data_IF_983172294088
#
_entry.id   IF_983172294088
#
_cell.length_a   1.000
_cell.length_b   1.000
_cell.length_c   1.000
_cell.angle_alpha   90.00
_cell.angle_beta   90.00
_cell.angle_gamma   90.00
#
_symmetry.space_group_name_H-M   'P 1'
#
loop_
_entity.id
_entity.type
_entity.pdbx_description
1 polymer ?
#
# COMPACT_ATOMS: atom_id res chain seq x y z
N UNK A 1 -9.33 -10.63 -20.99
CA UNK A 1 -8.81 -11.53 -22.11
C UNK A 1 -7.18 -12.09 -21.99
N UNK A 2 -7.50 -13.16 -21.87
CA UNK A 2 -6.31 -14.25 -22.37
C UNK A 2 -6.37 -14.26 -24.11
N UNK A 3 -5.07 -13.39 -24.05
CA UNK A 3 -4.61 -13.55 -25.69
C UNK A 3 -3.85 -14.41 -25.84
N UNK A 4 -5.00 -15.24 -26.65
CA UNK A 4 -4.77 -16.43 -27.09
C UNK A 4 -3.74 -16.47 -29.28
N UNK A 5 -2.59 -16.21 -27.97
CA UNK A 5 -1.40 -16.29 -29.44
C UNK A 5 -1.49 -17.91 -30.44
N UNK A 6 -2.69 -17.71 -31.36
CA UNK A 6 -3.17 -18.91 -32.22
C UNK A 6 -2.42 -18.45 -33.56
N UNK A 7 -2.29 -19.29 -34.39
CA UNK A 7 -1.87 -19.26 -36.06
C UNK A 7 -2.63 -18.40 -36.69
N UNK A 8 -3.01 -17.94 -37.43
CA UNK A 8 -3.85 -17.84 -38.80
C UNK A 8 -4.83 -18.29 -39.17
N UNK A 9 -4.62 -19.54 -39.44
CA UNK A 9 -5.97 -21.17 -39.52
C UNK A 9 -6.67 -20.91 -38.28
N UNK A 10 -6.07 -21.33 -37.29
CA UNK A 10 -7.02 -21.21 -36.25
C UNK A 10 -7.59 -20.13 -35.55
N UNK A 11 -7.01 -19.15 -35.81
CA UNK A 11 -7.98 -17.87 -35.81
C UNK A 11 -9.39 -18.08 -36.62
N UNK A 12 -8.96 -17.96 -37.90
CA UNK A 12 -9.87 -18.01 -38.89
C UNK A 12 -10.89 -19.27 -38.27
N UNK A 13 -10.58 -20.47 -38.17
CA UNK A 13 -11.58 -21.42 -37.53
C UNK A 13 -12.26 -20.92 -36.29
N UNK A 14 -11.50 -20.36 -35.61
CA UNK A 14 -12.25 -19.92 -34.13
C UNK A 14 -13.85 -18.47 -34.67
N UNK A 15 -12.81 -17.54 -35.29
CA UNK A 15 -13.76 -16.54 -36.04
C UNK A 15 -15.13 -17.48 -36.69
N UNK A 16 -15.16 -18.29 -37.43
CA UNK A 16 -16.28 -19.32 -37.98
C UNK A 16 -16.84 -19.48 -37.20
N UNK A 17 -16.73 -20.60 -36.26
CA UNK A 17 -17.09 -21.22 -34.95
C UNK A 17 -18.04 -19.93 -33.81
N UNK A 18 -17.91 -18.53 -34.30
CA UNK A 18 -18.08 -17.41 -33.68
C UNK A 18 -17.71 -17.63 -32.11
N UNK A 19 -16.38 -18.34 -31.71
CA UNK A 19 -15.76 -17.82 -30.68
C UNK A 19 -15.67 -16.96 -29.97
N UNK A 20 -14.55 -16.03 -31.43
CA UNK A 20 -14.40 -14.38 -31.34
C UNK A 20 -15.50 -13.40 -31.68
N UNK A 21 -15.59 -12.45 -30.91
CA UNK A 21 -16.37 -11.65 -31.54
C UNK A 21 -16.04 -10.47 -32.49
N UNK A 22 -16.02 -10.65 -33.77
CA UNK A 22 -15.53 -10.03 -35.16
C UNK A 22 -16.60 -9.58 -36.23
N UNK A 23 -16.57 -8.37 -36.69
CA UNK A 23 -17.22 -7.85 -37.42
C UNK A 23 -16.81 -8.16 -39.00
N UNK A 24 -15.59 -8.41 -38.74
CA UNK A 24 -15.23 -9.14 -40.47
C UNK A 24 -13.64 -9.81 -39.91
N UNK A 25 -13.60 -10.78 -40.49
CA UNK A 25 -12.00 -11.69 -40.54
C UNK A 25 -11.00 -11.03 -40.71
N UNK A 26 -9.77 -10.64 -40.36
CA UNK A 26 -8.64 -10.14 -40.42
C UNK A 26 -8.20 -10.41 -41.78
N UNK A 27 -7.50 -10.21 -42.81
CA UNK A 27 -6.36 -10.49 -43.71
C UNK A 27 -4.93 -11.35 -42.83
N UNK A 28 -4.58 -12.02 -43.25
CA UNK A 28 -2.70 -12.60 -43.02
C UNK A 28 -2.68 -11.70 -42.42
N UNK A 29 -2.51 -10.99 -43.20
CA UNK A 29 -1.01 -9.86 -43.38
C UNK A 29 -1.99 -8.98 -41.80
N UNK A 30 -3.09 -8.44 -41.92
CA UNK A 30 -3.47 -7.90 -40.38
C UNK A 30 -3.71 -8.53 -39.57
N UNK A 31 -3.78 -9.81 -39.42
CA UNK A 31 -4.10 -10.66 -38.13
C UNK A 31 -1.92 -11.15 -37.75
N UNK A 32 -1.13 -10.89 -38.39
CA UNK A 32 0.38 -11.51 -38.20
C UNK A 32 0.67 -9.50 -37.22
N UNK A 33 0.26 -8.29 -37.97
CA UNK A 33 0.57 -7.34 -37.69
C UNK A 33 -0.21 -7.22 -36.44
N UNK A 34 -1.31 -7.35 -35.96
CA UNK A 34 -1.92 -7.67 -34.12
C UNK A 34 -1.55 -8.29 -33.63
N UNK A 35 -0.83 -9.76 -34.14
CA UNK A 35 -0.26 -10.55 -33.26
C UNK A 35 1.39 -10.04 -32.75
N UNK A 36 2.09 -9.71 -33.78
CA UNK A 36 3.36 -8.71 -33.23
C UNK A 36 3.10 -7.45 -32.81
N UNK A 37 2.08 -6.96 -32.59
CA UNK A 37 1.56 -5.92 -31.65
C UNK A 37 1.55 -6.03 -30.24
N UNK A 38 1.21 -7.40 -30.25
CA UNK A 38 0.49 -8.01 -28.98
C UNK A 38 1.89 -8.78 -28.39
N UNK A 39 2.49 -9.77 -29.17
CA UNK A 39 3.95 -10.48 -28.68
C UNK A 39 4.68 -9.04 -28.08
N UNK A 40 4.96 -7.49 -28.40
CA UNK A 40 5.97 -6.76 -28.30
C UNK A 40 5.56 -6.38 -26.72
N UNK A 41 3.98 -6.16 -26.72
CA UNK A 41 3.36 -5.49 -25.30
C UNK A 41 3.75 -6.68 -24.32
N UNK A 42 3.70 -7.74 -25.01
CA UNK A 42 4.17 -8.69 -23.54
C UNK A 42 5.68 -8.89 -23.48
N UNK A 43 6.35 -8.33 -24.39
CA UNK A 43 7.84 -8.79 -24.22
C UNK A 43 8.20 -7.27 -23.13
N UNK A 44 7.52 -6.21 -23.46
CA UNK A 44 7.94 -5.15 -23.10
C UNK A 44 7.38 -5.13 -21.45
N UNK A 45 6.04 -5.85 -20.96
CA UNK A 45 5.29 -5.75 -19.65
C UNK A 45 6.08 -7.12 -19.16
N UNK A 46 7.00 -8.20 -19.51
CA UNK A 46 8.13 -8.92 -18.46
C UNK A 46 8.98 -8.65 -18.46
N UNK A 47 9.82 -7.80 -19.35
CA UNK A 47 10.90 -6.54 -18.47
C UNK A 47 10.61 -5.74 -17.99
N UNK A 48 9.32 -5.11 -17.61
CA UNK A 48 9.13 -4.38 -16.67
C UNK A 48 8.82 -4.84 -15.52
N UNK A 49 8.20 -6.26 -15.47
CA UNK A 49 7.89 -7.39 -14.48
C UNK A 49 9.20 -7.76 -14.01
N UNK A 50 10.19 -8.08 -15.13
CA UNK A 50 12.07 -8.01 -13.82
C UNK A 50 12.34 -7.30 -13.52
N UNK A 51 12.30 -6.14 -14.05
CA UNK A 51 13.01 -4.83 -13.58
C UNK A 51 12.15 -4.41 -12.17
N UNK A 52 10.98 -4.92 -11.90
CA UNK A 52 10.11 -4.54 -10.74
C UNK A 52 10.50 -5.45 -9.58
N UNK A 53 11.14 -6.95 -10.03
CA UNK A 53 11.10 -7.65 -8.95
C UNK A 53 12.29 -7.32 -8.64
N UNK A 54 13.36 -6.89 -9.10
CA UNK A 54 14.98 -6.82 -8.81
C UNK A 54 14.89 -5.23 -7.79
N UNK A 55 13.85 -4.08 -8.12
CA UNK A 55 14.03 -3.22 -7.92
C UNK A 55 13.22 -3.15 -6.28
N UNK A 56 12.22 -4.14 -6.28
CA UNK A 56 11.57 -4.61 -4.87
C UNK A 56 12.55 -5.71 -4.14
N UNK A 57 12.66 -6.26 -4.59
CA UNK A 57 14.35 -7.30 -4.16
C UNK A 57 15.06 -6.56 -2.91
N UNK A 58 15.61 -5.23 -3.34
CA UNK A 58 16.69 -4.62 -3.25
C UNK A 58 15.77 -3.46 -1.99
N UNK A 59 15.12 -2.77 -2.30
CA UNK A 59 14.10 -1.44 -1.74
C UNK A 59 12.99 -1.53 -0.89
N UNK A 60 12.64 -3.46 -1.06
CA UNK A 60 11.37 -3.53 -0.53
C UNK A 60 10.02 -3.17 -1.35
N UNK A 61 8.96 -3.39 -0.76
CA UNK A 61 7.95 -3.08 -1.57
C UNK A 61 6.49 -2.39 -0.80
N UNK A 62 6.48 -1.13 -1.33
CA UNK A 62 4.96 -0.63 -0.77
C UNK A 62 3.80 -1.40 -0.10
N UNK A 63 3.44 -2.30 -0.64
CA UNK A 63 2.39 -3.33 -0.51
C UNK A 63 2.10 -2.70 1.55
N UNK A 64 0.49 -2.45 1.67
CA UNK A 64 0.39 -2.32 3.06
C UNK A 64 -0.50 -3.45 3.60
N UNK A 65 -0.38 -4.73 2.83
CA UNK A 65 -0.93 -5.83 2.95
C UNK A 65 -0.65 -6.90 3.01
N UNK A 66 0.95 -7.19 2.08
CA UNK A 66 1.87 -8.02 1.61
C UNK A 66 3.13 -7.90 2.49
N UNK A 67 4.45 -8.90 2.98
CA UNK A 67 5.55 -9.21 3.18
C UNK A 67 5.77 -9.15 1.86
N UNK A 68 6.96 -7.99 1.67
CA UNK A 68 8.13 -8.21 0.38
C UNK A 68 8.13 -9.80 -0.30
N UNK A 69 8.23 -10.64 0.42
CA UNK A 69 8.21 -12.30 -0.21
C UNK A 69 7.20 -12.50 -0.81
N UNK A 70 6.00 -11.95 0.11
CA UNK A 70 4.78 -12.53 -0.81
C UNK A 70 5.06 -11.40 -2.23
N UNK A 71 4.61 -10.25 -2.31
CA UNK A 71 4.47 -9.54 -3.60
C UNK A 71 5.60 -9.79 -4.47
N UNK A 72 7.21 -10.04 -3.60
CA UNK A 72 8.20 -10.69 -4.75
C UNK A 72 7.51 -12.03 -5.77
N UNK A 73 7.12 -12.86 -4.95
CA UNK A 73 6.52 -14.30 -5.58
C UNK A 73 5.82 -13.81 -6.60
N UNK A 74 4.40 -12.85 -5.93
CA UNK A 74 3.43 -12.05 -7.24
C UNK A 74 3.65 -12.10 -8.63
N UNK A 75 4.33 -11.29 -8.20
CA UNK A 75 5.76 -10.55 -9.74
C UNK A 75 6.10 -11.46 -10.18
N UNK A 76 7.05 -12.52 -9.52
CA UNK A 76 7.53 -13.53 -9.92
C UNK A 76 6.11 -14.97 -11.32
N UNK A 77 4.76 -15.19 -10.29
CA UNK A 77 4.08 -15.34 -11.14
C UNK A 77 3.45 -15.38 -12.42
N UNK A 78 3.52 -13.71 -12.25
CA UNK A 78 3.08 -12.70 -13.30
C UNK A 78 4.31 -12.73 -14.55
N UNK A 79 5.19 -13.32 -14.19
CA UNK A 79 6.53 -13.50 -15.08
C UNK A 79 6.05 -15.06 -15.78
N UNK A 80 6.14 -16.18 -15.03
CA UNK A 80 6.17 -17.49 -14.98
C UNK A 80 5.07 -17.31 -16.37
N UNK A 81 3.43 -16.70 -15.71
CA UNK A 81 2.24 -16.44 -16.61
C UNK A 81 2.81 -15.98 -18.23
N UNK A 82 3.37 -15.11 -18.15
CA UNK A 82 3.53 -14.18 -19.32
C UNK A 82 5.13 -15.11 -20.41
N UNK A 83 5.62 -15.88 -19.62
CA UNK A 83 6.43 -16.46 -20.66
C UNK A 83 6.15 -17.61 -20.68
N UNK A 84 4.81 -18.27 -20.45
CA UNK A 84 4.01 -19.32 -20.61
C UNK A 84 3.17 -18.90 -21.95
N UNK A 85 3.06 -18.21 -22.28
CA UNK A 85 2.29 -17.42 -23.10
C UNK A 85 2.89 -17.26 -24.58
N UNK A 86 4.09 -16.59 -24.49
CA UNK A 86 5.45 -16.24 -25.27
C UNK A 86 5.65 -17.89 -25.75
N UNK A 87 5.89 -19.13 -24.73
CA UNK A 87 6.30 -20.26 -25.05
C UNK A 87 5.10 -21.03 -25.72
N UNK A 88 4.28 -20.89 -26.03
CA UNK A 88 3.04 -21.40 -26.33
C UNK A 88 3.14 -20.72 -28.18
N UNK A 89 3.01 -19.51 -27.76
CA UNK A 89 3.59 -18.73 -29.35
C UNK A 89 5.03 -19.70 -30.14
N UNK A 90 5.96 -19.61 -29.41
CA UNK A 90 7.20 -20.20 -30.28
C UNK A 90 6.92 -21.41 -30.73
N UNK A 91 6.62 -22.43 -29.89
CA UNK A 91 5.52 -23.74 -30.27
C UNK A 91 4.77 -23.80 -31.20
N UNK A 92 3.80 -22.60 -31.37
CA UNK A 92 2.90 -22.43 -32.89
C UNK A 92 3.56 -22.61 -33.77
N UNK A 93 4.33 -21.12 -33.83
CA UNK A 93 4.93 -20.89 -34.59
C UNK A 93 6.58 -20.61 -35.48
N UNK A 94 7.08 -21.39 -34.15
CA UNK A 94 8.54 -21.68 -34.46
C UNK A 94 9.61 -21.03 -34.77
N UNK A 95 8.76 -19.59 -34.63
CA UNK A 95 9.43 -18.14 -34.03
C UNK A 95 9.78 -18.35 -32.58
N UNK A 96 10.97 -18.46 -32.79
CA UNK A 96 11.56 -18.09 -31.05
C UNK A 96 12.45 -16.51 -30.19
N UNK A 97 11.50 -16.12 -29.06
CA UNK A 97 11.30 -15.25 -28.79
C UNK A 97 12.03 -15.40 -27.48
N UNK A 98 13.64 -13.92 -27.59
CA UNK A 98 14.73 -14.06 -26.49
C UNK A 98 14.17 -14.21 -25.16
N UNK A 99 13.24 -13.51 -24.82
CA UNK A 99 12.67 -13.41 -23.38
C UNK A 99 12.95 -14.43 -22.64
N UNK A 100 12.04 -15.46 -23.21
CA UNK A 100 11.37 -16.62 -22.53
C UNK A 100 12.97 -17.26 -22.41
N UNK A 101 14.41 -17.05 -22.53
CA UNK A 101 15.87 -17.65 -22.26
C UNK A 101 15.89 -16.65 -20.64
N UNK A 102 15.49 -16.14 -20.50
CA UNK A 102 15.78 -15.51 -19.43
C UNK A 102 14.99 -16.10 -17.74
N UNK A 103 16.08 -16.39 -16.71
CA UNK A 103 15.65 -17.51 -15.90
C UNK A 103 14.51 -16.31 -15.33
N UNK A 104 13.50 -17.48 -14.94
CA UNK A 104 12.58 -16.99 -13.73
C UNK A 104 13.32 -16.69 -12.25
N UNK A 105 13.04 -15.87 -11.78
CA UNK A 105 13.60 -14.77 -9.96
C UNK A 105 13.38 -16.28 -9.53
N UNK A 106 14.11 -15.96 -7.59
CA UNK A 106 14.23 -17.05 -7.28
C UNK A 106 12.84 -17.07 -6.43
N UNK A 107 12.17 -17.98 -6.00
CA UNK A 107 11.24 -17.97 -5.17
C UNK A 107 11.85 -17.19 -3.94
N UNK A 108 10.89 -16.64 -2.65
CA UNK A 108 11.11 -15.59 -1.70
C UNK A 108 10.21 -16.53 -0.92
N UNK A 109 10.97 -16.06 0.79
CA UNK A 109 10.40 -16.81 1.86
C UNK A 109 8.99 -16.27 2.15
N UNK A 110 7.86 -16.55 2.14
CA UNK A 110 6.67 -15.71 2.55
C UNK A 110 6.42 -14.86 3.53
N UNK A 111 7.81 -14.83 4.50
CA UNK A 111 8.09 -13.78 6.05
C UNK A 111 9.14 -13.28 5.44
N UNK A 112 9.43 -12.90 3.82
CA UNK A 112 10.57 -11.83 3.52
C UNK A 112 10.73 -10.48 3.78
N UNK A 113 11.26 -9.90 4.47
CA UNK A 113 10.94 -8.04 4.61
C UNK A 113 12.25 -7.68 4.00
N UNK A 114 12.24 -6.51 3.39
CA UNK A 114 13.41 -5.87 2.71
C UNK A 114 14.19 -4.89 4.46
N UNK A 115 15.09 -5.05 5.01
CA UNK A 115 15.59 -4.35 5.96
C UNK A 115 14.07 -3.97 7.12
N UNK A 116 13.91 -4.80 7.50
CA UNK A 116 13.09 -5.03 8.67
C UNK A 116 13.17 -4.31 9.92
N UNK A 117 14.52 -4.15 10.37
CA UNK A 117 15.16 -3.24 11.52
C UNK A 117 14.42 -1.76 11.00
N UNK A 118 15.43 -1.26 10.21
CA UNK A 118 14.92 -0.16 9.20
C UNK A 118 13.42 0.53 9.51
N UNK A 119 12.48 -0.33 8.92
CA UNK A 119 11.42 -0.04 8.89
C UNK A 119 10.98 0.11 10.22
N UNK A 120 10.89 -0.68 11.12
CA UNK A 120 11.35 -0.55 12.76
C UNK A 120 11.99 0.78 12.87
N UNK A 121 12.80 0.84 13.34
CA UNK A 121 13.70 2.50 13.52
C UNK A 121 12.70 3.48 13.10
N UNK A 122 12.36 3.51 11.62
CA UNK A 122 11.47 4.80 11.24
C UNK A 122 10.31 5.26 12.35
N UNK A 123 9.69 3.54 12.13
CA UNK A 123 8.37 4.38 12.54
C UNK A 123 8.08 4.01 14.09
N UNK A 124 9.91 4.24 14.74
CA UNK A 124 9.66 3.99 16.31
C UNK A 124 9.83 5.61 16.20
N UNK A 125 10.58 6.39 15.22
CA UNK A 125 11.35 8.02 14.93
C UNK A 125 9.40 8.64 15.02
N UNK A 126 8.76 7.83 13.88
CA UNK A 126 7.54 8.37 13.63
C UNK A 126 6.37 8.50 14.59
N UNK A 127 6.33 7.33 15.65
CA UNK A 127 5.98 7.45 16.54
C UNK A 127 6.40 8.31 17.84
N UNK A 128 7.61 8.31 18.54
CA UNK A 128 7.90 9.22 18.98
C UNK A 128 8.02 11.08 18.59
N UNK A 129 8.19 11.25 17.63
CA UNK A 129 7.78 12.35 17.08
C UNK A 129 6.33 12.60 17.41
N UNK A 130 5.22 11.97 16.80
CA UNK A 130 4.04 12.03 17.20
C UNK A 130 3.55 12.22 18.92
N UNK A 131 4.17 11.31 19.96
CA UNK A 131 3.70 11.32 21.14
C UNK A 131 4.79 12.40 21.92
N UNK A 132 5.89 12.86 21.35
CA UNK A 132 6.29 14.24 21.72
C UNK A 132 5.54 15.57 21.36
N UNK A 133 4.77 15.61 20.51
CA UNK A 133 4.48 17.19 19.95
C UNK A 133 3.38 17.70 20.99
N UNK A 134 2.96 18.67 20.77
CA UNK A 134 2.52 19.59 21.51
C UNK A 134 1.34 19.20 21.30
N UNK A 135 0.85 19.39 20.02
CA UNK A 135 -0.31 18.75 19.04
C UNK A 135 -1.29 17.74 19.81
N UNK A 136 -0.08 16.67 19.95
CA UNK A 136 -1.15 15.16 20.71
C UNK A 136 -1.25 15.47 21.70
N UNK A 137 -0.51 16.20 22.74
CA UNK A 137 -0.71 16.17 24.20
C UNK A 137 -1.87 17.40 24.27
N UNK A 138 -2.23 18.39 23.67
CA UNK A 138 -3.01 19.06 23.66
C UNK A 138 -4.78 18.53 23.41
N UNK A 139 -4.59 17.72 22.13
CA UNK A 139 -5.40 16.44 22.08
C UNK A 139 -6.14 15.78 23.05
N UNK A 140 -5.29 14.97 23.98
CA UNK A 140 -4.95 14.01 24.80
C UNK A 140 -5.92 14.22 26.10
N UNK A 141 -5.56 15.90 26.08
CA UNK A 141 -6.05 16.20 27.26
C UNK A 141 -7.71 16.75 27.47
N UNK A 142 -7.89 17.20 25.98
CA UNK A 142 -9.32 18.29 25.80
C UNK A 142 -10.07 17.79 25.24
N UNK A 143 -10.28 16.52 23.75
CA UNK A 143 -11.00 16.13 23.21
C UNK A 143 -12.53 15.52 23.85
N UNK A 144 -12.07 15.16 25.07
CA UNK A 144 -13.31 14.58 26.41
C UNK A 144 -14.25 15.24 26.86
N UNK A 145 -13.50 16.67 26.30
CA UNK A 145 -14.62 17.54 26.67
C UNK A 145 -15.42 18.00 25.90
N UNK A 146 -15.03 17.84 24.51
CA UNK A 146 -16.20 18.15 23.11
C UNK A 146 -17.44 17.32 23.49
N UNK A 147 -18.56 17.38 23.72
CA UNK A 147 -19.59 16.79 23.79
C UNK A 147 -19.54 15.36 22.53
N UNK A 148 -20.06 14.02 22.94
CA UNK A 148 -20.24 13.23 21.82
C UNK A 148 -21.01 13.46 20.59
N UNK A 149 -21.85 14.18 20.39
CA UNK A 149 -22.61 14.83 19.44
C UNK A 149 -21.71 15.20 18.42
N UNK A 150 -20.32 16.09 18.81
CA UNK A 150 -19.43 16.53 17.99
C UNK A 150 -18.88 16.12 16.98
N UNK A 151 -18.49 16.13 15.15
CA UNK A 151 -17.80 15.09 14.66
C UNK A 151 -16.05 15.64 15.22
N UNK A 152 -15.36 16.45 15.53
CA UNK A 152 -14.06 16.65 16.30
C UNK A 152 -13.89 15.60 17.39
N UNK A 153 -14.31 15.27 18.42
CA UNK A 153 -14.35 14.45 19.40
C UNK A 153 -14.27 12.76 18.82
N UNK A 154 -14.52 12.83 17.75
CA UNK A 154 -14.56 11.27 16.97
C UNK A 154 -13.40 11.10 15.71
N UNK A 155 -12.91 12.67 15.32
CA UNK A 155 -12.07 12.75 14.45
C UNK A 155 -10.70 12.70 15.46
N UNK A 156 -10.82 13.15 16.39
CA UNK A 156 -10.01 13.10 17.72
C UNK A 156 -9.30 11.80 18.23
N UNK A 157 -10.41 11.35 18.51
CA UNK A 157 -10.71 9.57 19.11
C UNK A 157 -9.78 8.35 17.70
N UNK A 158 -9.80 8.93 16.50
CA UNK A 158 -9.28 8.09 15.14
C UNK A 158 -8.14 8.38 15.25
N UNK A 159 -7.55 9.91 15.56
CA UNK A 159 -6.78 10.31 15.21
C UNK A 159 -5.61 9.70 16.71
N UNK A 160 -5.65 9.47 18.15
CA UNK A 160 -5.47 8.73 18.78
C UNK A 160 -5.03 7.34 18.74
N UNK A 161 -6.10 6.78 17.96
CA UNK A 161 -5.99 5.39 18.02
C UNK A 161 -5.67 5.12 16.54
N UNK A 162 -4.98 5.95 15.66
CA UNK A 162 -3.92 5.84 14.95
C UNK A 162 -2.90 5.52 15.41
N UNK A 163 -2.34 6.77 16.34
CA UNK A 163 -0.77 6.70 16.75
C UNK A 163 -0.84 5.61 17.55
N UNK A 164 -1.82 5.00 18.37
CA UNK A 164 -1.98 3.88 18.90
C UNK A 164 -1.49 2.45 18.53
N UNK A 165 -2.51 2.51 17.08
CA UNK A 165 -1.64 1.24 16.70
C UNK A 165 -0.46 1.43 15.66
N UNK A 166 0.34 2.09 15.76
CA UNK A 166 2.09 2.73 15.84
C UNK A 166 2.47 2.10 16.51
N UNK A 167 2.29 2.28 17.96
CA UNK A 167 2.99 1.47 19.38
C UNK A 167 2.50 0.18 19.02
N UNK A 168 1.71 -0.46 18.79
CA UNK A 168 0.91 -2.28 18.77
C UNK A 168 1.91 -2.43 18.21
N UNK A 169 1.71 -1.88 16.86
CA UNK A 169 2.34 -2.18 15.54
C UNK A 169 4.29 -2.64 15.83
N UNK A 170 4.91 -1.55 16.70
CA UNK A 170 6.31 -1.74 17.22
C UNK A 170 6.20 -2.80 17.81
N UNK A 171 5.50 -2.87 19.09
CA UNK A 171 5.64 -3.68 20.11
C UNK A 171 5.19 -5.28 19.74
N UNK A 172 4.44 -5.36 18.46
CA UNK A 172 4.44 -7.09 17.79
C UNK A 172 4.94 -7.14 16.56
N UNK A 173 5.97 -6.24 16.10
CA UNK A 173 6.88 -5.91 15.18
C UNK A 173 6.36 -6.71 14.02
N UNK A 174 5.03 -5.78 13.86
CA UNK A 174 4.29 -6.42 12.35
C UNK A 174 4.65 -5.43 11.41
N UNK A 175 6.39 -5.47 10.55
CA UNK A 175 6.51 -5.11 9.67
C UNK A 175 5.71 -4.25 8.47
N UNK A 176 4.54 -5.40 8.03
CA UNK A 176 4.02 -5.15 7.02
C UNK A 176 3.16 -4.41 7.53
N UNK A 177 2.77 -3.96 8.47
CA UNK A 177 1.73 -2.74 8.89
C UNK A 177 2.71 -1.24 9.02
N UNK A 178 4.21 -1.85 9.43
CA UNK A 178 5.39 -0.51 9.77
C UNK A 178 5.75 0.24 8.68
N UNK A 179 5.62 -0.27 7.36
CA UNK A 179 5.96 0.39 6.10
C UNK A 179 5.76 1.44 6.12
N UNK A 180 3.91 2.01 6.24
CA UNK A 180 3.23 3.22 6.50
C UNK A 180 3.57 3.85 7.62
N UNK A 181 4.35 3.88 8.44
CA UNK A 181 5.11 5.10 9.11
C UNK A 181 5.90 5.05 8.91
N UNK A 182 7.01 5.14 8.01
CA UNK A 182 8.21 5.39 7.50
C UNK A 182 8.32 7.22 7.50
N UNK A 183 7.25 7.77 7.22
CA UNK A 183 7.02 9.24 7.56
C UNK A 183 6.13 9.86 8.67
N UNK A 184 6.69 10.78 9.20
CA UNK A 184 6.30 11.05 10.17
C UNK A 184 5.44 12.76 10.04
N UNK A 185 5.83 13.18 8.93
CA UNK A 185 5.21 14.66 8.47
C UNK A 185 3.61 14.73 8.25
N UNK A 186 2.65 13.60 7.66
CA UNK A 186 1.09 13.55 7.72
C UNK A 186 0.98 13.53 8.87
N UNK A 187 1.25 12.60 9.95
CA UNK A 187 1.01 12.22 11.07
C UNK A 187 1.19 13.60 11.80
N UNK A 188 2.25 14.25 11.89
CA UNK A 188 2.28 15.88 12.56
C UNK A 188 1.34 16.77 11.96
N UNK A 189 1.10 17.05 10.88
CA UNK A 189 0.05 17.91 10.04
C UNK A 189 -1.33 17.49 10.70
N UNK A 190 -1.89 16.33 10.52
CA UNK A 190 -2.67 15.91 10.73
C UNK A 190 -3.15 16.37 12.56
N UNK A 191 -2.29 15.87 13.22
CA UNK A 191 -2.42 16.13 14.72
C UNK A 191 -2.51 17.78 14.66
N UNK A 192 -1.71 18.73 14.02
CA UNK A 192 -1.95 20.10 14.49
C UNK A 192 -3.12 20.90 13.37
N UNK A 193 -3.56 19.92 12.47
CA UNK A 193 -5.00 20.62 12.06
C UNK A 193 -6.43 20.06 13.24
N UNK A 194 -5.71 19.22 13.82
CA UNK A 194 -6.88 18.38 14.68
C UNK A 194 -7.12 19.36 15.97
N UNK A 195 -5.48 19.87 16.48
CA UNK A 195 -5.53 20.62 17.63
C UNK A 195 -6.01 22.19 17.42
N UNK A 196 -6.14 22.94 16.09
CA UNK A 196 -6.35 24.05 15.81
C UNK A 196 -8.04 23.91 16.04
N UNK A 197 -8.91 22.68 15.67
CA UNK A 197 -10.40 22.57 14.96
C UNK A 197 -10.94 22.82 16.71
N UNK A 198 -9.99 21.93 17.54
CA UNK A 198 -10.51 21.31 18.99
C UNK A 198 -10.24 22.59 19.58
N UNK A 199 -9.37 23.70 19.23
CA UNK A 199 -9.49 25.03 19.84
C UNK A 199 -10.13 25.61 19.79
N UNK A 200 -10.36 25.51 18.88
CA UNK A 200 -11.67 26.91 17.63
C UNK A 200 -13.45 26.37 18.38
N UNK A 201 -12.98 25.12 18.25
CA UNK A 201 -14.75 24.49 19.12
C UNK A 201 -14.84 24.78 20.78
N UNK A 202 -13.75 24.08 21.47
CA UNK A 202 -13.90 24.61 22.71
C UNK A 202 -14.10 26.19 22.74
N UNK A 203 -13.64 27.00 22.18
CA UNK A 203 -13.73 28.67 22.67
C UNK A 203 -15.12 28.74 22.68
N UNK A 204 -16.09 27.94 21.44
CA UNK A 204 -17.47 28.65 20.79
C UNK A 204 -18.43 27.70 21.63
N UNK A 205 -17.56 26.60 22.70
CA UNK A 205 -18.89 26.11 23.46
C UNK A 205 -18.61 26.52 25.19
N UNK A 206 -17.40 27.23 25.31
CA UNK A 206 -17.26 27.65 26.19
C UNK A 206 -17.79 28.84 26.18
N UNK A 207 -18.28 29.60 25.15
CA UNK A 207 -19.12 31.05 25.01
C UNK A 207 -20.12 30.84 25.26
N UNK A 208 -20.83 29.77 24.69
CA UNK A 208 -21.92 28.87 24.78
C UNK A 208 -22.37 28.32 26.23
N UNK A 209 -21.45 27.88 27.43
CA UNK A 209 -21.65 27.63 28.91
C UNK A 209 -22.20 25.91 28.08
N UNK A 210 -21.77 25.30 27.33
CA UNK A 210 -22.10 24.20 27.37
C UNK A 210 -20.66 22.80 28.14
N UNK A 211 -19.82 23.83 28.26
CA UNK A 211 -18.75 22.78 28.83
C UNK A 211 -17.75 24.15 29.53
N UNK A 212 -17.58 23.88 30.93
CA UNK A 212 -16.47 24.44 31.89
C UNK A 212 -15.49 24.64 31.43
N UNK A 213 -15.01 26.24 31.75
CA UNK A 213 -13.71 26.88 31.18
C UNK A 213 -12.29 26.07 31.63
N UNK A 214 -11.75 26.35 30.48
CA UNK A 214 -10.46 25.56 30.54
C UNK A 214 -9.66 25.74 32.19
N UNK A 215 -9.88 24.22 32.36
CA UNK A 215 -8.72 24.31 34.05
C UNK A 215 -7.31 24.75 32.97
N UNK A 216 -6.18 25.05 33.94
CA UNK A 216 -5.05 25.13 33.93
C UNK A 216 -4.41 24.28 33.21
N UNK A 217 -3.19 23.90 32.20
CA UNK A 217 -2.46 22.86 31.19
C UNK A 217 -1.91 22.12 32.83
N UNK A 218 -2.47 21.03 32.50
CA UNK A 218 -2.64 20.08 33.67
C UNK A 218 -0.73 19.63 34.04
N UNK A 219 -0.53 20.22 35.40
CA UNK A 219 0.66 20.00 35.83
C UNK A 219 1.65 18.52 34.55
N UNK A 220 2.60 18.94 34.11
CA UNK A 220 3.90 18.19 33.18
C UNK A 220 3.84 16.32 33.90
N UNK A 221 3.41 16.50 35.51
CA UNK A 221 3.45 15.65 35.96
C UNK A 221 2.08 14.21 35.88
N UNK A 222 0.68 15.01 36.50
CA UNK A 222 -0.53 14.33 35.63
C UNK A 222 -0.36 13.74 33.82
N UNK A 223 0.33 14.61 33.07
CA UNK A 223 1.02 13.88 31.82
C UNK A 223 1.52 12.65 31.90
N UNK A 224 2.47 12.69 32.88
CA UNK A 224 3.74 11.14 32.77
C UNK A 224 2.86 10.02 33.13
N UNK A 225 1.34 10.47 33.95
CA UNK A 225 0.47 9.77 34.61
C UNK A 225 -0.21 8.92 33.35
N UNK A 226 -0.61 10.10 32.58
CA UNK A 226 -1.64 9.50 31.78
C UNK A 226 -0.93 8.83 30.43
N UNK A 227 0.33 9.04 29.99
CA UNK A 227 1.45 8.71 29.22
C UNK A 227 1.47 7.26 29.84
N UNK A 228 1.66 6.49 31.20
CA UNK A 228 1.85 5.59 31.25
C UNK A 228 1.05 4.40 31.86
N UNK A 229 -0.66 5.47 31.77
CA UNK A 229 -1.76 3.99 31.69
C UNK A 229 -2.41 3.84 30.42
N UNK A 230 -1.89 4.78 29.06
CA UNK A 230 -2.10 4.32 27.60
C UNK A 230 -1.09 3.35 27.21
N UNK A 231 0.36 3.49 27.94
CA UNK A 231 1.27 2.72 27.50
C UNK A 231 0.87 1.04 28.19
N UNK A 232 -0.09 0.70 29.85
CA UNK A 232 -0.55 -0.62 30.01
C UNK A 232 -1.72 -1.09 29.27
N UNK A 233 -2.85 -0.80 28.79
CA UNK A 233 -3.71 -0.90 27.87
C UNK A 233 -3.53 -1.46 26.37
#
# INVERSE_FOLDING_TARGET
MEVIIIDYAEYVSQCQRREVPTDRILTEDEFLEEREQEISKLVLRLEALYLEWSYCREEGTTSPRWTDGEELNFIRRKIEQGKRQLEVYSQNTGEFIEICRKELPPVMPVYFMVAPEKILEQAEVTWKQCVESKSYHYIICNYKRIPVQYEERHIAEGILDKIRQIQKSIKYRSYVRLKKYDDSKPYIEMLQASEKRIEALLAELEEMGEVEPIQPPIKKEKYQQLRLQDMVQ
#
